data_IF_424407863574
#
_entry.id   IF_424407863574
#
_cell.length_a   1.000
_cell.length_b   1.000
_cell.length_c   1.000
_cell.angle_alpha   90.00
_cell.angle_beta   90.00
_cell.angle_gamma   90.00
#
_symmetry.space_group_name_H-M   'P 1'
#
loop_
_entity.id
_entity.type
_entity.pdbx_description
1 polymer ?
#
# COMPACT_ATOMS: atom_id res chain seq x y z
N UNK A 1 -3.49 19.63 2.50
CA UNK A 1 -4.46 19.30 1.46
C UNK A 1 -4.22 18.37 0.63
N UNK A 2 -3.09 18.08 -0.10
CA UNK A 2 -2.88 16.68 -0.58
C UNK A 2 -2.98 15.06 0.01
N UNK A 3 -2.95 15.27 1.00
CA UNK A 3 -3.30 13.89 1.73
C UNK A 3 -4.78 14.07 1.53
N UNK A 4 -5.65 14.82 1.85
CA UNK A 4 -7.15 14.66 2.02
C UNK A 4 -7.66 14.66 0.76
N UNK A 5 -6.86 15.39 -0.66
CA UNK A 5 -7.57 15.17 -1.69
C UNK A 5 -7.26 13.39 -2.36
N UNK A 6 -6.12 13.30 -1.84
CA UNK A 6 -6.00 11.27 -2.35
C UNK A 6 -6.63 10.73 -1.30
N UNK A 7 -6.93 10.86 -0.20
CA UNK A 7 -7.94 10.19 0.72
C UNK A 7 -9.55 10.22 -0.31
N UNK A 8 -9.95 11.67 -0.94
CA UNK A 8 -10.96 11.74 -0.93
C UNK A 8 -11.23 10.65 -2.78
N UNK A 9 -10.37 10.54 -3.51
CA UNK A 9 -9.82 10.31 -4.84
C UNK A 9 -9.81 8.56 -4.62
N UNK A 10 -9.57 8.17 -3.23
CA UNK A 10 -9.37 7.02 -3.10
C UNK A 10 -10.72 5.60 -2.73
N UNK A 11 -11.72 6.74 -2.56
CA UNK A 11 -13.24 6.62 -2.44
C UNK A 11 -13.98 6.46 -3.53
N UNK A 12 -13.87 6.69 -4.70
CA UNK A 12 -14.16 6.91 -5.88
C UNK A 12 -13.87 5.35 -6.72
N UNK A 13 -15.13 5.36 -7.63
CA UNK A 13 -15.06 3.55 -8.39
C UNK A 13 -13.97 3.60 -9.31
N UNK A 14 -13.09 2.57 -9.24
CA UNK A 14 -12.30 1.98 -10.03
C UNK A 14 -12.11 2.20 -11.76
N UNK A 15 -13.30 2.20 -11.91
CA UNK A 15 -14.29 2.80 -13.16
C UNK A 15 -14.10 3.93 -13.81
N UNK A 16 -13.67 5.31 -12.75
CA UNK A 16 -13.29 6.86 -12.90
C UNK A 16 -12.09 7.21 -12.95
N UNK A 17 -10.95 6.37 -12.82
CA UNK A 17 -10.07 6.08 -13.41
C UNK A 17 -9.29 5.60 -15.20
N UNK A 18 -8.79 6.74 -15.60
CA UNK A 18 -8.30 6.20 -16.59
C UNK A 18 -6.69 6.45 -16.82
N UNK A 19 -6.13 5.97 -17.84
CA UNK A 19 -4.59 6.05 -17.62
C UNK A 19 -3.91 7.13 -17.65
N UNK A 20 -4.45 8.07 -17.79
CA UNK A 20 -3.92 9.50 -17.44
C UNK A 20 -3.83 9.80 -16.09
N UNK A 21 -4.97 9.74 -15.15
CA UNK A 21 -4.85 9.78 -13.70
C UNK A 21 -3.93 8.27 -13.01
N UNK A 22 -3.89 7.04 -13.90
CA UNK A 22 -3.01 6.52 -13.68
C UNK A 22 -1.27 7.11 -13.41
N UNK A 23 -1.00 7.53 -14.38
CA UNK A 23 0.54 8.53 -15.05
C UNK A 23 0.42 9.56 -13.54
N UNK A 24 -0.79 10.47 -13.34
CA UNK A 24 -0.35 11.12 -12.26
C UNK A 24 0.04 10.48 -10.76
N UNK A 25 -0.90 9.43 -10.22
CA UNK A 25 -0.53 8.38 -9.18
C UNK A 25 1.00 7.79 -9.30
N UNK A 26 1.47 7.46 -10.39
CA UNK A 26 3.03 7.55 -10.16
C UNK A 26 3.35 8.61 -10.50
N UNK A 27 3.65 9.14 -11.15
CA UNK A 27 4.11 10.83 -10.66
C UNK A 27 4.08 11.38 -9.50
N UNK A 28 3.22 10.80 -8.62
CA UNK A 28 3.12 11.44 -7.29
C UNK A 28 3.72 10.39 -6.26
N UNK A 29 3.88 8.80 -6.54
CA UNK A 29 4.92 7.88 -5.93
C UNK A 29 6.11 7.95 -6.26
N UNK A 30 6.37 7.82 -7.50
CA UNK A 30 7.92 7.99 -7.71
C UNK A 30 8.41 9.66 -8.08
N UNK A 31 7.99 10.44 -7.04
CA UNK A 31 8.03 11.39 -7.08
C UNK A 31 9.05 12.25 -8.52
N UNK A 32 8.54 12.12 -9.81
CA UNK A 32 8.93 12.24 -10.92
C UNK A 32 9.16 13.95 -11.19
N UNK A 33 8.18 14.48 -10.79
CA UNK A 33 7.88 16.04 -10.48
C UNK A 33 8.12 16.65 -9.41
N UNK A 34 8.27 16.29 -8.38
CA UNK A 34 8.58 17.05 -7.32
C UNK A 34 8.51 16.09 -5.86
N UNK A 35 8.87 16.60 -4.98
CA UNK A 35 8.87 16.03 -3.54
C UNK A 35 7.56 16.34 -3.09
N UNK A 36 6.93 14.75 -2.83
CA UNK A 36 5.69 14.33 -2.26
C UNK A 36 5.68 13.67 -0.35
N UNK A 37 4.66 14.07 0.30
CA UNK A 37 4.70 13.90 1.84
C UNK A 37 4.17 12.04 1.66
N UNK A 38 5.02 11.69 2.59
CA UNK A 38 5.17 10.16 2.80
C UNK A 38 3.68 9.28 2.47
N UNK A 39 2.78 9.66 2.84
CA UNK A 39 1.54 9.25 3.73
C UNK A 39 0.01 9.61 2.00
N UNK A 40 0.63 10.78 1.05
CA UNK A 40 0.36 11.32 0.21
C UNK A 40 0.87 10.18 -0.53
N UNK A 41 2.12 9.58 -0.82
CA UNK A 41 2.86 8.39 -1.49
C UNK A 41 1.91 7.15 -1.38
N UNK A 42 1.76 7.09 -0.04
CA UNK A 42 1.17 5.48 0.06
C UNK A 42 -0.06 5.45 -0.08
N UNK A 43 -0.83 6.33 -0.10
CA UNK A 43 -2.44 6.64 -0.53
C UNK A 43 -2.19 6.41 -2.42
N UNK A 44 -1.57 7.06 -2.70
CA UNK A 44 -1.41 7.11 -4.55
C UNK A 44 -0.78 5.69 -4.98
N UNK A 45 -0.09 5.01 -4.37
CA UNK A 45 0.21 3.37 -4.54
C UNK A 45 -1.05 2.36 -3.72
N UNK A 46 -1.60 3.00 -2.58
CA UNK A 46 -3.29 2.06 -2.53
C UNK A 46 -4.17 2.23 -3.94
N UNK A 47 -4.30 3.30 -4.23
CA UNK A 47 -4.96 3.59 -5.70
C UNK A 47 -4.65 2.85 -6.95
N UNK A 48 -3.05 2.83 -7.02
CA UNK A 48 -2.20 2.22 -8.39
C UNK A 48 -2.75 0.42 -8.20
N UNK A 49 -2.19 0.16 -6.86
CA UNK A 49 -2.56 -1.20 -6.61
C UNK A 49 -4.65 -1.83 -6.98
N UNK A 50 -5.16 -0.69 -6.48
CA UNK A 50 -6.30 -1.23 -6.35
C UNK A 50 -6.94 -1.18 -8.05
N UNK A 51 -6.20 -0.66 -9.02
CA UNK A 51 -6.24 -0.47 -10.35
C UNK A 51 -5.78 -1.76 -10.76
N UNK A 52 -5.19 -2.27 -10.77
CA UNK A 52 -4.73 -3.75 -10.58
C UNK A 52 -3.64 -3.31 -11.84
N UNK A 53 -2.21 -3.14 -11.46
CA UNK A 53 -1.00 -3.36 -12.24
C UNK A 53 -1.10 -3.99 -12.90
N UNK A 54 -0.04 -3.66 -14.28
CA UNK A 54 0.23 -4.65 -14.87
C UNK A 54 1.26 -5.36 -14.55
N UNK A 55 1.89 -6.85 -15.15
CA UNK A 55 3.13 -7.09 -15.15
C UNK A 55 4.48 -5.88 -15.16
N UNK A 56 4.39 -5.21 -16.29
CA UNK A 56 5.46 -4.65 -16.11
C UNK A 56 5.73 -3.50 -15.10
N UNK A 57 3.59 -2.85 -14.70
CA UNK A 57 3.85 -1.80 -13.56
C UNK A 57 4.18 -2.41 -11.85
N UNK A 58 3.85 -3.69 -11.89
CA UNK A 58 4.62 -4.75 -10.77
C UNK A 58 5.92 -4.46 -11.21
N UNK A 59 6.49 -4.62 -11.92
CA UNK A 59 8.34 -4.69 -11.94
C UNK A 59 8.58 -3.22 -11.51
N UNK A 60 8.58 -2.40 -12.04
CA UNK A 60 8.79 -0.84 -11.75
C UNK A 60 8.55 -0.77 -10.07
N UNK A 61 7.40 -1.25 -9.33
CA UNK A 61 7.34 -1.11 -7.74
C UNK A 61 8.12 -1.79 -7.35
N UNK A 62 8.68 -3.11 -7.75
CA UNK A 62 10.03 -4.17 -7.40
C UNK A 62 11.10 -3.47 -7.40
N UNK A 63 11.55 -3.03 -8.91
CA UNK A 63 12.53 -1.94 -9.17
C UNK A 63 12.79 -0.67 -7.84
N UNK A 64 11.82 -0.03 -7.45
CA UNK A 64 11.56 0.95 -6.72
C UNK A 64 12.21 0.26 -5.14
N UNK A 65 11.73 -0.75 -4.78
CA UNK A 65 12.36 -1.37 -3.20
C UNK A 65 14.10 -1.41 -3.91
N UNK A 66 14.77 -1.52 -4.64
CA UNK A 66 16.19 -1.59 -4.76
C UNK A 66 16.55 0.33 -5.44
N UNK A 67 15.51 0.97 -5.10
CA UNK A 67 16.17 2.43 -5.48
C UNK A 67 17.19 2.84 -4.67
N UNK A 68 17.25 3.78 -4.69
CA UNK A 68 18.04 4.82 -3.78
C UNK A 68 17.09 6.03 -3.24
N UNK A 69 15.92 6.03 -2.76
CA UNK A 69 14.95 6.40 -2.55
C UNK A 69 15.59 6.02 -0.86
N UNK A 70 15.81 6.88 0.21
CA UNK A 70 15.61 6.97 1.43
C UNK A 70 14.75 6.67 2.68
N UNK A 71 13.40 7.15 1.87
CA UNK A 71 12.10 6.76 2.53
C UNK A 71 11.82 4.98 3.26
N UNK A 72 12.84 4.29 4.02
CA UNK A 72 12.51 2.73 4.00
C UNK A 72 11.36 2.94 4.38
N UNK A 73 10.38 3.48 5.20
CA UNK A 73 9.00 3.35 5.61
C UNK A 73 7.88 3.38 4.20
N UNK A 74 8.10 3.94 3.39
CA UNK A 74 7.15 3.75 1.84
C UNK A 74 7.96 2.27 1.56
N UNK A 75 9.03 1.77 1.49
CA UNK A 75 9.61 0.80 0.85
C UNK A 75 9.01 -0.75 1.74
N UNK A 76 8.69 -0.19 2.42
CA UNK A 76 8.07 -1.31 4.04
C UNK A 76 6.92 -1.64 3.80
N UNK A 77 5.79 -0.60 3.36
CA UNK A 77 4.39 -0.27 3.04
C UNK A 77 3.87 -0.92 1.94
N UNK A 78 5.29 -0.72 0.79
CA UNK A 78 5.10 -1.06 -0.84
C UNK A 78 5.42 -2.83 -0.39
N UNK A 79 6.47 -3.63 0.31
CA UNK A 79 6.59 -4.56 0.11
C UNK A 79 5.56 -5.40 0.57
N UNK A 80 5.59 -4.84 2.02
CA UNK A 80 4.15 -5.35 2.74
C UNK A 80 2.56 -5.62 1.92
N UNK A 81 2.73 -4.61 1.74
CA UNK A 81 1.09 -4.70 0.55
C UNK A 81 1.13 -5.37 -0.64
N UNK A 82 2.14 -5.78 -0.92
CA UNK A 82 2.02 -6.24 -2.61
C UNK A 82 2.23 -8.33 -1.75
N UNK A 83 2.92 -8.20 -0.67
CA UNK A 83 2.79 -9.37 0.21
C UNK A 83 1.60 -10.01 0.63
N UNK A 84 0.60 -9.01 1.25
CA UNK A 84 -0.73 -9.09 1.73
C UNK A 84 -1.91 -9.45 0.23
N UNK A 85 -1.36 -8.50 -0.64
CA UNK A 85 -1.99 -8.93 -2.10
C UNK A 85 -1.76 -10.32 -2.44
N UNK A 86 -0.54 -10.74 -2.49
CA UNK A 86 -0.27 -12.14 -2.74
C UNK A 86 -0.81 -13.35 -2.11
N UNK A 87 -0.68 -12.69 -0.89
CA UNK A 87 -1.64 -13.55 0.34
C UNK A 87 -3.09 -13.98 -0.34
N UNK A 88 -3.71 -12.64 -0.57
CA UNK A 88 -5.33 -12.76 -1.00
C UNK A 88 -6.00 -13.68 -2.21
N UNK A 89 -5.04 -13.06 -3.35
CA UNK A 89 -5.14 -13.38 -4.87
C UNK A 89 -4.24 -14.51 -5.41
N UNK A 90 -3.99 -15.59 -5.57
CA UNK A 90 -3.13 -16.41 -6.04
C UNK A 90 -3.32 -16.19 -7.73
N UNK A 91 -3.64 -15.65 -8.42
CA UNK A 91 -3.20 -15.26 -9.79
C UNK A 91 -2.75 -14.10 -9.23
N UNK A 92 -2.67 -12.90 -8.91
CA UNK A 92 -1.57 -11.90 -7.69
C UNK A 92 -0.43 -12.64 -7.28
N UNK A 93 -0.43 -13.86 -6.67
CA UNK A 93 0.75 -14.30 -5.80
C UNK A 93 1.65 -14.88 -6.84
N UNK A 94 1.22 -15.40 -8.20
CA UNK A 94 1.98 -16.29 -9.46
C UNK A 94 2.38 -14.85 -9.64
N UNK A 95 1.94 -13.74 -10.21
CA UNK A 95 2.58 -13.05 -10.97
C UNK A 95 3.66 -11.94 -9.92
N UNK A 96 3.30 -11.47 -8.94
CA UNK A 96 4.11 -11.20 -7.93
C UNK A 96 6.08 -11.97 -8.14
N UNK A 97 5.48 -13.52 -7.60
CA UNK A 97 6.56 -14.97 -7.42
C UNK A 97 7.56 -14.82 -9.16
N UNK A 98 6.63 -14.65 -10.15
CA UNK A 98 7.23 -14.83 -11.30
C UNK A 98 8.24 -12.99 -11.83
N UNK A 99 7.93 -11.73 -10.98
CA UNK A 99 8.61 -10.91 -11.39
C UNK A 99 9.43 -10.65 -10.27
N UNK A 100 9.15 -11.23 -9.34
CA UNK A 100 10.46 -11.32 -8.62
C UNK A 100 11.79 -12.34 -8.99
N UNK A 101 11.35 -13.47 -9.44
CA UNK A 101 12.71 -13.88 -10.46
C UNK A 101 13.33 -13.81 -11.19
N UNK A 102 12.45 -13.19 -12.06
CA UNK A 102 13.22 -11.97 -13.29
C UNK A 102 14.01 -11.07 -12.84
N UNK A 103 13.81 -10.29 -11.38
CA UNK A 103 14.50 -9.34 -10.48
C UNK A 103 15.52 -9.64 -10.07
N UNK A 104 16.76 -10.65 -9.98
CA UNK A 104 17.19 -10.67 -9.19
C UNK A 104 17.84 -9.69 -8.09
N UNK A 105 18.38 -8.63 -8.61
CA UNK A 105 18.71 -7.43 -7.70
C UNK A 105 18.07 -6.79 -6.55
N UNK A 106 16.56 -7.28 -6.75
CA UNK A 106 15.02 -7.00 -5.70
C UNK A 106 15.04 -8.68 -4.63
N UNK A 107 15.40 -9.69 -5.37
CA UNK A 107 14.71 -10.95 -4.76
C UNK A 107 16.35 -11.47 -3.92
N UNK A 108 16.62 -10.37 -2.80
CA UNK A 108 17.78 -11.03 -2.21
C UNK A 108 17.42 -10.30 -0.74
N UNK A 109 17.73 -10.96 0.24
CA UNK A 109 17.53 -10.22 1.65
C UNK A 109 17.54 -8.56 2.08
N UNK A 110 18.91 -8.25 1.31
CA UNK A 110 19.00 -6.89 1.31
C UNK A 110 17.90 -5.67 1.16
N UNK A 111 17.33 -6.31 -0.29
CA UNK A 111 15.85 -5.09 -0.20
C UNK A 111 14.51 -5.77 0.23
N UNK A 112 14.46 -7.17 0.48
CA UNK A 112 13.47 -7.69 0.62
C UNK A 112 13.30 -7.96 2.39
N UNK A 113 14.09 -7.32 3.18
CA UNK A 113 14.62 -7.07 4.68
C UNK A 113 14.63 -5.50 4.92
N UNK A 114 13.14 -5.37 4.48
CA UNK A 114 13.05 -3.52 4.63
C UNK A 114 13.40 -3.37 6.55
N UNK A 115 13.93 -2.27 6.71
CA UNK A 115 14.27 -1.63 7.86
C UNK A 115 13.12 -0.97 8.62
N UNK A 116 11.90 -0.67 7.25
CA UNK A 116 11.34 0.76 8.03
C UNK A 116 9.93 -0.01 9.39
N UNK A 117 9.34 0.80 9.98
CA UNK A 117 8.68 -0.01 10.82
C UNK A 117 7.22 0.07 10.83
N UNK A 118 6.62 0.43 9.12
CA UNK A 118 5.75 0.35 8.93
C UNK A 118 5.14 -0.54 8.84
N UNK A 119 3.40 -0.93 9.12
CA UNK A 119 2.93 -2.19 8.89
C UNK A 119 1.73 -2.15 8.73
N UNK A 120 1.81 -3.50 7.59
CA UNK A 120 0.49 -3.76 7.13
C UNK A 120 0.37 -5.00 7.65
N UNK A 121 -0.94 -5.40 7.93
CA UNK A 121 -1.46 -6.98 8.77
C UNK A 121 -3.06 -6.66 7.90
N UNK A 122 -3.15 -8.06 7.55
CA UNK A 122 -4.49 -8.62 7.83
C UNK A 122 -4.53 -9.60 8.47
N UNK A 123 -5.60 -9.94 9.00
CA UNK A 123 -6.06 -11.09 9.62
C UNK A 123 -7.71 -10.87 9.84
N UNK A 124 -7.84 -12.89 9.18
CA UNK A 124 -8.75 -13.28 9.14
C UNK A 124 -9.26 -13.51 10.38
N UNK A 125 -11.21 -12.78 10.97
CA UNK A 125 -11.51 -12.55 12.52
C UNK A 125 -12.40 -13.83 12.38
N UNK A 126 -12.98 -14.12 11.36
CA UNK A 126 -14.42 -15.17 11.56
C UNK A 126 -14.85 -15.75 9.97
N UNK A 127 -15.43 -16.64 10.19
CA UNK A 127 -15.86 -17.40 9.14
C UNK A 127 -16.68 -17.94 9.24
N UNK A 128 -18.15 -17.19 8.61
CA UNK A 128 -19.16 -17.72 8.69
C UNK A 128 -19.86 -18.16 7.48
N UNK A 129 -21.04 -18.96 7.03
CA UNK A 129 -21.42 -19.28 5.87
C UNK A 129 -22.25 -18.22 4.67
N UNK A 130 -22.51 -17.34 5.67
CA UNK A 130 -23.00 -16.27 4.66
C UNK A 130 -21.71 -14.99 4.29
N UNK A 131 -20.73 -14.74 5.21
CA UNK A 131 -19.43 -13.75 5.46
C UNK A 131 -18.56 -14.05 5.64
N UNK A 132 -17.33 -13.86 5.38
CA UNK A 132 -16.23 -13.51 5.98
C UNK A 132 -15.58 -12.40 6.21
N UNK A 133 -15.24 -12.41 7.70
CA UNK A 133 -14.27 -10.98 8.08
C UNK A 133 -13.11 -11.55 8.37
N UNK A 134 -12.41 -10.07 7.60
CA UNK A 134 -10.99 -9.44 7.77
C UNK A 134 -11.19 -8.37 8.74
N UNK A 135 -9.92 -8.65 9.39
CA UNK A 135 -9.69 -7.35 10.06
C UNK A 135 -8.33 -6.51 9.26
N UNK A 136 -7.90 -5.46 8.67
CA UNK A 136 -6.95 -4.81 7.84
C UNK A 136 -6.44 -3.31 8.97
N UNK A 137 -5.53 -3.95 9.45
CA UNK A 137 -4.11 -2.97 10.24
C UNK A 137 -3.65 -2.24 9.40
N UNK A 138 -3.23 -0.87 8.89
CA UNK A 138 -2.18 -0.07 8.78
C UNK A 138 -1.57 1.18 9.33
N UNK A 139 -0.30 1.10 9.85
CA UNK A 139 -0.15 1.64 10.56
C UNK A 139 1.35 2.46 9.70
N UNK A 140 1.12 3.49 9.31
CA UNK A 140 2.75 4.54 8.98
C UNK A 140 3.38 4.95 9.89
N UNK A 141 4.36 4.55 10.24
CA UNK A 141 5.30 5.46 10.81
C UNK A 141 6.37 6.43 10.03
N UNK A 142 6.37 6.82 11.18
CA UNK A 142 7.89 7.90 10.80
C UNK A 142 8.83 7.87 11.56
N UNK A 143 9.90 7.73 11.85
CA UNK A 143 10.99 8.30 13.17
C UNK A 143 10.16 7.50 14.35
N UNK A 144 9.96 6.96 14.18
CA UNK A 144 9.12 6.05 15.58
C UNK A 144 8.22 5.98 16.01
N UNK A 145 7.74 7.58 15.26
CA UNK A 145 5.71 8.03 15.72
C UNK A 145 5.27 7.96 14.54
N UNK A 146 3.90 7.03 15.14
CA UNK A 146 2.46 7.02 14.33
C UNK A 146 2.33 7.90 13.61
N UNK A 147 2.37 7.68 12.40
CA UNK A 147 1.81 9.29 11.64
C UNK A 147 0.81 9.12 11.44
N UNK A 148 0.35 7.80 10.61
CA UNK A 148 -0.98 7.27 9.83
C UNK A 148 -1.26 6.11 10.78
N UNK A 149 -2.43 5.22 11.56
CA UNK A 149 -2.87 4.49 11.84
C UNK A 149 -4.45 4.46 11.15
N UNK A 150 -4.93 3.02 10.54
CA UNK A 150 -5.93 2.66 10.37
C UNK A 150 -6.33 1.47 10.50
N UNK A 151 -7.79 1.16 11.18
CA UNK A 151 -8.03 -0.35 11.14
C UNK A 151 -9.65 -0.34 10.32
N UNK A 152 -9.25 -1.17 9.50
CA UNK A 152 -10.72 -1.39 8.46
C UNK A 152 -11.18 -3.29 9.03
N UNK A 153 -12.50 -2.77 9.06
CA UNK A 153 -12.93 -4.48 9.22
C UNK A 153 -14.03 -4.57 7.53
N UNK A 154 -13.19 -5.98 6.68
CA UNK A 154 -13.87 -6.05 5.72
C UNK A 154 -14.21 -7.55 5.65
N UNK A 155 -16.37 -7.02 5.30
CA UNK A 155 -17.17 -8.13 5.58
C UNK A 155 -16.50 -8.51 3.25
N UNK A 156 -16.65 -10.34 3.47
CA UNK A 156 -16.29 -10.55 2.19
C UNK A 156 -17.79 -11.80 1.71
N UNK A 157 -18.49 -11.60 0.80
CA UNK A 157 -19.70 -12.30 0.05
C UNK A 157 -19.31 -12.58 -0.78
N UNK A 158 -18.90 -13.99 -1.40
CA UNK A 158 -18.14 -14.65 -2.57
C UNK A 158 -16.97 -13.45 -3.45
N UNK A 159 -17.26 -12.69 -4.40
CA UNK A 159 -16.59 -11.94 -4.44
C UNK A 159 -16.54 -10.50 -4.57
N UNK A 160 -17.74 -10.00 -3.39
CA UNK A 160 -17.61 -8.63 -3.15
C UNK A 160 -17.19 -8.47 -1.85
N UNK A 161 -17.08 -7.13 -1.63
CA UNK A 161 -15.85 -6.77 -0.33
C UNK A 161 -16.81 -5.50 0.01
N UNK A 162 -17.14 -5.37 1.16
CA UNK A 162 -17.38 -4.04 1.82
C UNK A 162 -16.73 -3.85 3.00
N UNK A 163 -16.32 -2.43 3.35
CA UNK A 163 -16.26 -1.91 4.27
C UNK A 163 -16.88 -1.87 5.40
N UNK A 164 -16.89 -2.65 7.01
CA UNK A 164 -18.31 -2.22 7.54
C UNK A 164 -18.16 -1.24 8.41
N UNK A 165 -16.99 -0.99 9.41
CA UNK A 165 -16.08 -0.52 10.03
C UNK A 165 -14.92 0.17 9.30
N UNK A 166 -14.51 1.46 9.67
CA UNK A 166 -12.72 1.97 9.57
C UNK A 166 -12.79 2.87 10.48
N UNK A 167 -12.03 2.79 11.05
CA UNK A 167 -11.14 3.50 12.52
C UNK A 167 -9.56 4.64 11.69
N UNK A 168 -9.67 5.53 11.98
CA UNK A 168 -8.17 6.42 11.43
C UNK A 168 -7.97 6.95 12.23
N UNK A 169 -6.23 6.94 12.70
CA UNK A 169 -5.97 8.14 13.55
C UNK A 169 -4.93 8.48 12.95
N UNK A 170 -4.92 10.09 12.85
CA UNK A 170 -3.92 10.77 12.11
C UNK A 170 -3.27 11.92 12.90
N UNK A 171 -1.78 11.78 13.06
CA UNK A 171 -0.80 12.50 13.93
C UNK A 171 -0.30 13.64 12.82
N UNK A 172 -0.45 14.97 13.73
CA UNK A 172 0.59 15.62 13.08
C UNK A 172 1.39 16.27 13.88
N UNK A 173 2.95 16.96 13.62
CA UNK A 173 3.47 18.03 14.46
C UNK A 173 3.76 16.96 15.87
N UNK A 174 3.65 15.78 16.08
CA UNK A 174 4.12 14.91 17.41
C UNK A 174 5.63 15.02 17.35
N UNK A 175 6.07 14.98 16.70
CA UNK A 175 6.95 14.96 15.70
C UNK A 175 8.53 15.73 16.98
N UNK A 176 7.99 17.15 17.06
CA UNK A 176 8.37 17.91 18.21
C UNK A 176 8.47 17.97 19.58
N UNK A 177 7.65 16.44 19.71
CA UNK A 177 7.59 16.09 21.13
C UNK A 177 8.10 15.00 21.80
N UNK A 178 8.96 14.59 20.92
CA UNK A 178 9.81 13.42 20.82
C UNK A 178 11.10 14.07 20.62
N UNK A 179 12.39 14.29 21.73
CA UNK A 179 13.62 15.12 21.66
C UNK A 179 14.31 14.21 20.64
#
# INVERSE_FOLDING_TARGET
LSVAALQALKAFPLGSFNSSHRLQFESIFYQRKRRFDSSARTLALDIMLSLRPTQEQLGYLLDYLASNDRQFEIKTYVLQKLRMLAEKCPRFRALFESELVKRRHVNNYNVLGQKGLTTVLTRQLSQAPAFNETLLSTQEVYQGILKRGSVEFLLHAGRSQVSSFKLGVYTAGLGSLVG
#
